data_IF_994950713859
#
_entry.id   IF_994950713859
#
_cell.length_a   1.000
_cell.length_b   1.000
_cell.length_c   1.000
_cell.angle_alpha   90.00
_cell.angle_beta   90.00
_cell.angle_gamma   90.00
#
_symmetry.space_group_name_H-M   'P 1'
#
loop_
_entity.id
_entity.type
_entity.pdbx_description
1 polymer ?
#
# COMPACT_ATOMS: atom_id res chain seq x y z
N UNK A 1 -5.00 8.04 -9.48
CA UNK A 1 -5.35 8.32 -10.85
C UNK A 1 -5.69 9.75 -11.35
N UNK A 2 -4.21 10.17 -11.21
CA UNK A 2 -3.92 11.98 -11.35
C UNK A 2 -3.44 11.76 -12.74
N UNK A 3 -2.11 11.11 -12.54
CA UNK A 3 -1.65 11.04 -14.06
C UNK A 3 -1.75 10.66 -15.27
N UNK A 4 -3.19 10.30 -15.55
CA UNK A 4 -4.20 9.88 -16.03
C UNK A 4 -3.02 8.64 -17.05
N UNK A 5 -2.90 8.46 -18.56
CA UNK A 5 -2.17 7.83 -19.32
C UNK A 5 -0.98 7.46 -19.16
N UNK A 6 -0.31 8.90 -18.34
CA UNK A 6 1.58 8.77 -18.06
C UNK A 6 1.72 8.36 -17.05
N UNK A 7 0.51 7.44 -16.06
CA UNK A 7 0.62 6.96 -14.79
C UNK A 7 0.99 5.42 -15.28
N UNK A 8 0.67 4.96 -16.51
CA UNK A 8 0.63 4.01 -16.98
C UNK A 8 2.40 3.21 -18.06
N UNK A 9 2.85 4.50 -18.10
CA UNK A 9 4.24 4.48 -19.28
C UNK A 9 5.32 4.39 -18.59
N UNK A 10 6.05 3.23 -18.56
CA UNK A 10 7.36 3.01 -17.72
C UNK A 10 8.31 4.28 -17.43
N UNK A 11 8.09 5.30 -18.34
CA UNK A 11 9.35 6.42 -18.36
C UNK A 11 8.95 7.21 -16.96
N UNK A 12 7.74 6.82 -16.43
CA UNK A 12 7.43 8.06 -15.50
C UNK A 12 7.39 7.35 -14.19
N UNK A 13 8.36 7.39 -13.22
CA UNK A 13 8.32 6.59 -11.51
C UNK A 13 7.39 6.18 -10.79
N UNK A 14 5.85 7.33 -11.37
CA UNK A 14 4.85 6.69 -10.85
C UNK A 14 4.22 5.13 -10.69
N UNK A 15 4.56 4.78 -11.73
CA UNK A 15 4.28 3.30 -12.03
C UNK A 15 4.86 2.23 -10.99
N UNK A 16 6.49 2.85 -10.82
CA UNK A 16 7.43 2.35 -10.13
C UNK A 16 6.77 2.06 -8.35
N UNK A 17 6.59 3.30 -8.53
CA UNK A 17 6.25 3.70 -6.86
C UNK A 17 4.93 2.73 -6.88
N UNK A 18 3.91 3.11 -7.34
CA UNK A 18 2.08 2.67 -7.31
C UNK A 18 3.10 0.85 -6.97
N UNK A 19 3.71 0.03 -7.96
CA UNK A 19 3.98 -1.37 -7.85
C UNK A 19 4.56 -1.36 -6.34
N UNK A 20 6.04 -0.75 -5.87
CA UNK A 20 6.36 -0.90 -4.55
C UNK A 20 5.29 -0.64 -3.30
N UNK A 21 4.43 0.55 -3.93
CA UNK A 21 3.44 0.49 -2.51
C UNK A 21 2.70 -0.27 -2.56
N UNK A 22 2.50 -1.41 -3.36
CA UNK A 22 1.52 -2.47 -3.18
C UNK A 22 2.37 -3.91 -2.65
N UNK A 23 3.51 -3.92 -3.08
CA UNK A 23 4.33 -5.07 -2.14
C UNK A 23 4.33 -4.65 -0.89
N UNK A 24 4.60 -3.44 -0.46
CA UNK A 24 4.71 -2.98 0.97
C UNK A 24 3.48 -3.47 1.78
N UNK A 25 2.14 -3.29 0.96
CA UNK A 25 0.53 -4.22 1.59
C UNK A 25 0.59 -5.46 2.12
N UNK A 26 1.80 -6.25 1.78
CA UNK A 26 2.05 -7.79 1.90
C UNK A 26 3.04 -8.13 2.66
N UNK A 27 4.49 -7.41 2.41
CA UNK A 27 5.51 -8.12 2.99
C UNK A 27 5.64 -7.78 4.86
N UNK A 28 5.38 -6.58 5.10
CA UNK A 28 6.11 -6.52 6.93
C UNK A 28 4.62 -6.20 7.88
N UNK A 29 3.68 -7.46 6.99
CA UNK A 29 2.46 -7.74 7.51
C UNK A 29 1.13 -7.10 6.54
N UNK A 30 0.32 -7.82 6.56
CA UNK A 30 -0.84 -7.43 5.36
C UNK A 30 -1.56 -6.56 6.14
N UNK A 31 -2.44 -5.66 5.17
CA UNK A 31 -3.31 -4.57 5.70
C UNK A 31 -4.46 -5.24 6.55
N UNK A 32 -5.07 -6.86 5.88
CA UNK A 32 -5.77 -7.16 7.24
C UNK A 32 -5.37 -7.78 8.82
N UNK A 33 -3.61 -7.82 8.72
CA UNK A 33 -2.86 -8.01 10.30
C UNK A 33 -2.77 -6.96 10.64
N UNK A 34 -2.31 -5.32 10.02
CA UNK A 34 -2.44 -4.69 10.60
C UNK A 34 -3.80 -3.94 11.31
N UNK A 35 -5.39 -4.05 10.99
CA UNK A 35 -6.33 -4.36 11.51
C UNK A 35 -6.34 -4.85 12.49
N UNK A 36 -5.90 -5.95 12.93
CA UNK A 36 -6.17 -7.25 13.65
C UNK A 36 -5.46 -6.32 14.92
N UNK A 37 -4.23 -5.69 14.49
CA UNK A 37 -2.89 -5.42 16.05
C UNK A 37 -3.54 -4.16 15.91
N UNK A 38 -4.57 -2.80 15.61
CA UNK A 38 -4.79 -1.94 15.89
C UNK A 38 -6.10 -2.14 16.96
N UNK A 39 -7.05 -2.92 16.68
CA UNK A 39 -8.09 -3.20 17.14
C UNK A 39 -7.93 -4.06 18.12
N UNK A 40 -6.61 -5.01 18.14
CA UNK A 40 -6.57 -5.99 19.86
C UNK A 40 -5.81 -4.47 20.84
N UNK A 41 -5.19 -3.65 20.03
CA UNK A 41 -4.71 -2.55 21.15
C UNK A 41 -5.72 -1.36 21.67
N UNK A 42 -6.50 -1.19 20.48
CA UNK A 42 -7.68 -0.29 21.03
C UNK A 42 -8.95 -0.81 21.80
N UNK A 43 -8.91 -2.24 21.98
CA UNK A 43 -10.06 -2.79 22.80
C UNK A 43 -9.53 -3.98 24.47
N UNK A 44 -7.70 -2.93 24.38
CA UNK A 44 -6.91 -3.59 25.79
C UNK A 44 -6.98 -2.54 26.54
N UNK A 45 -7.55 -1.12 25.87
CA UNK A 45 -8.14 -0.02 26.97
C UNK A 45 -9.25 -0.11 27.14
#
# INVERSE_FOLDING_TARGET
QIHGGYGYVKEYHVERLMREAKLTQIYEGTSEVQKIVVSRTLLRE
#
